data_IF_560018785588
#
_entry.id   IF_560018785588
#
_cell.length_a   1.000
_cell.length_b   1.000
_cell.length_c   1.000
_cell.angle_alpha   90.00
_cell.angle_beta   90.00
_cell.angle_gamma   90.00
#
_symmetry.space_group_name_H-M   'P 1'
#
loop_
_entity.id
_entity.type
_entity.pdbx_description
1 polymer ?
#
# COMPACT_ATOMS: atom_id res chain seq x y z
N UNK A 1 12.09 -96.21 41.32
CA UNK A 1 11.91 -94.84 42.67
C UNK A 1 12.52 -93.48 42.21
N UNK A 2 11.43 -92.79 42.48
CA UNK A 2 12.26 -91.24 42.48
C UNK A 2 11.49 -90.68 41.36
N UNK A 3 10.53 -89.92 40.78
CA UNK A 3 10.04 -88.38 41.11
C UNK A 3 11.06 -87.54 39.20
N UNK A 4 9.58 -87.42 38.90
CA UNK A 4 9.48 -86.04 38.62
C UNK A 4 10.01 -84.77 39.12
N UNK A 5 10.38 -83.93 37.62
CA UNK A 5 9.30 -82.79 37.51
C UNK A 5 10.02 -82.26 36.22
N UNK A 6 8.90 -81.66 35.21
CA UNK A 6 9.09 -80.63 34.36
C UNK A 6 9.24 -79.32 34.72
N UNK A 7 10.43 -78.19 34.76
CA UNK A 7 9.92 -76.89 34.27
C UNK A 7 10.81 -76.07 32.77
N UNK A 8 9.71 -76.16 32.21
CA UNK A 8 9.71 -75.75 30.57
C UNK A 8 10.13 -74.18 31.11
N UNK A 9 11.05 -73.50 30.54
CA UNK A 9 11.36 -72.07 30.75
C UNK A 9 10.59 -71.29 30.36
N UNK A 10 9.60 -69.96 30.89
CA UNK A 10 8.73 -69.38 30.65
C UNK A 10 9.50 -68.27 28.74
N UNK A 11 8.41 -68.36 28.18
CA UNK A 11 8.74 -67.75 26.76
C UNK A 11 7.58 -66.18 27.37
N UNK A 12 8.07 -65.56 27.12
CA UNK A 12 7.68 -64.26 27.70
C UNK A 12 7.21 -63.71 26.20
N UNK A 13 5.63 -63.45 26.01
CA UNK A 13 5.15 -63.33 24.29
C UNK A 13 5.13 -62.04 24.14
N UNK A 14 5.93 -61.23 23.59
CA UNK A 14 5.77 -60.21 22.80
C UNK A 14 4.80 -59.78 22.42
N UNK A 15 3.70 -59.08 23.02
CA UNK A 15 2.53 -58.62 22.01
C UNK A 15 2.98 -57.41 20.99
N UNK A 16 3.56 -57.25 20.03
CA UNK A 16 3.99 -56.07 19.12
C UNK A 16 2.69 -55.57 18.78
N UNK A 17 1.75 -55.14 19.16
CA UNK A 17 0.89 -54.02 18.91
C UNK A 17 1.00 -52.87 17.62
N UNK A 18 1.07 -53.63 16.67
CA UNK A 18 1.28 -53.26 14.99
C UNK A 18 -0.04 -51.98 14.91
N UNK A 19 0.63 -50.53 15.48
CA UNK A 19 -0.21 -49.76 15.46
C UNK A 19 0.18 -50.09 13.39
N UNK A 20 -0.56 -49.62 12.57
CA UNK A 20 -0.51 -48.86 10.88
C UNK A 20 -0.69 -47.71 11.47
N UNK A 21 1.02 -47.08 11.33
CA UNK A 21 1.19 -45.41 10.95
C UNK A 21 0.73 -45.63 9.13
N UNK A 22 -0.56 -45.19 9.16
CA UNK A 22 -0.55 -44.60 8.05
C UNK A 22 0.47 -43.53 7.88
N UNK A 23 1.25 -43.65 7.46
CA UNK A 23 2.39 -42.76 6.97
C UNK A 23 1.50 -41.50 6.03
N UNK A 24 1.35 -40.42 6.71
CA UNK A 24 0.88 -39.54 5.65
C UNK A 24 2.16 -38.78 5.01
N UNK A 25 1.76 -39.33 3.65
CA UNK A 25 3.03 -38.33 2.68
C UNK A 25 3.11 -36.85 3.02
N UNK A 26 4.09 -36.09 3.28
CA UNK A 26 4.51 -35.19 3.11
C UNK A 26 3.25 -34.38 2.45
N UNK A 27 2.62 -33.98 2.82
CA UNK A 27 2.02 -32.87 2.21
C UNK A 27 2.83 -32.22 0.90
N UNK A 28 3.04 -32.33 -0.29
CA UNK A 28 3.22 -31.71 -0.92
C UNK A 28 3.55 -30.08 -0.65
N UNK A 29 4.27 -29.11 0.19
CA UNK A 29 4.40 -27.88 -0.05
C UNK A 29 3.64 -27.14 -0.86
N UNK A 30 2.60 -26.26 -0.82
CA UNK A 30 1.73 -25.94 -1.67
C UNK A 30 2.75 -24.72 -2.28
N UNK A 31 3.38 -24.47 -3.29
CA UNK A 31 3.98 -23.46 -4.17
C UNK A 31 3.98 -22.18 -3.30
N UNK A 32 4.23 -21.89 -2.92
CA UNK A 32 4.36 -20.43 -2.08
C UNK A 32 4.08 -19.19 -3.07
N UNK A 33 3.95 -19.11 -3.76
CA UNK A 33 3.75 -18.50 -5.11
C UNK A 33 2.93 -17.01 -5.08
N UNK A 34 4.31 -16.05 -4.76
CA UNK A 34 3.40 -14.80 -4.33
C UNK A 34 2.83 -14.00 -5.33
N UNK A 35 1.51 -14.31 -5.37
CA UNK A 35 0.95 -13.35 -6.50
C UNK A 35 1.32 -11.74 -6.62
N UNK A 36 1.68 -11.57 -7.77
CA UNK A 36 2.28 -9.80 -8.32
C UNK A 36 0.97 -9.17 -8.44
N UNK A 37 0.12 -8.74 -8.41
CA UNK A 37 -0.80 -7.84 -8.65
C UNK A 37 -0.88 -6.29 -8.87
N UNK A 38 -0.64 -5.98 -10.03
CA UNK A 38 -0.60 -4.60 -10.52
C UNK A 38 -1.47 -3.65 -10.78
N UNK A 39 -1.74 -2.49 -9.81
CA UNK A 39 -3.24 -1.57 -10.42
C UNK A 39 -2.65 -0.44 -10.98
N UNK A 40 -3.54 -0.21 -11.98
CA UNK A 40 -3.12 0.81 -13.15
C UNK A 40 -4.54 2.06 -12.48
N UNK A 41 -4.08 2.99 -12.00
CA UNK A 41 -4.64 3.88 -11.74
C UNK A 41 -4.55 4.71 -13.03
N UNK A 42 -5.90 4.83 -13.62
CA UNK A 42 -5.94 5.63 -15.28
C UNK A 42 -5.57 6.87 -15.00
N UNK A 43 -5.39 7.35 -16.20
CA UNK A 43 -5.26 8.94 -16.68
C UNK A 43 -3.58 9.26 -15.79
N UNK A 44 -3.56 10.27 -16.02
CA UNK A 44 -2.47 11.00 -15.36
C UNK A 44 -1.65 11.88 -16.42
N UNK A 45 -0.95 13.30 -15.52
CA UNK A 45 -0.53 14.28 -16.39
C UNK A 45 -1.43 15.26 -16.63
N UNK A 46 -1.27 15.15 -18.52
CA UNK A 46 -2.16 16.58 -19.49
C UNK A 46 -3.99 15.19 -19.57
N UNK A 47 -3.10 14.11 -19.05
CA UNK A 47 -4.78 13.40 -19.19
C UNK A 47 -5.51 13.52 -18.45
N UNK A 48 -6.49 14.27 -17.63
CA UNK A 48 -7.51 14.05 -16.75
C UNK A 48 -8.76 12.99 -16.44
N UNK A 49 -8.81 12.53 -17.42
CA UNK A 49 -10.09 11.67 -17.52
C UNK A 49 -10.85 12.53 -17.68
N UNK A 50 -12.28 12.08 -17.01
CA UNK A 50 -13.49 12.75 -17.11
C UNK A 50 -13.46 13.22 -15.50
N UNK A 51 -13.82 14.59 -15.62
CA UNK A 51 -14.21 15.34 -14.62
C UNK A 51 -15.41 14.89 -13.61
N UNK A 52 -16.33 15.43 -12.58
CA UNK A 52 -17.21 15.57 -11.64
C UNK A 52 -18.30 16.41 -12.16
N UNK A 53 -19.31 16.40 -11.55
CA UNK A 53 -20.79 17.26 -11.21
C UNK A 53 -20.60 17.99 -10.25
N UNK A 54 -21.00 19.74 -10.14
CA UNK A 54 -21.32 20.11 -9.33
C UNK A 54 -20.49 21.36 -8.36
N UNK A 55 -19.18 21.57 -9.32
CA UNK A 55 -18.08 22.76 -8.92
C UNK A 55 -16.85 22.37 -8.10
N UNK A 56 -17.31 20.99 -7.74
CA UNK A 56 -15.78 20.49 -7.03
C UNK A 56 -15.21 19.81 -8.30
N UNK A 57 -13.59 20.52 -8.40
CA UNK A 57 -13.25 19.57 -9.90
C UNK A 57 -12.17 18.33 -9.28
N UNK A 58 -13.03 17.09 -9.20
CA UNK A 58 -12.65 15.82 -9.00
C UNK A 58 -12.39 15.37 -10.18
N UNK A 59 -10.92 15.20 -10.59
CA UNK A 59 -10.17 14.89 -11.80
C UNK A 59 -10.28 13.18 -11.89
N UNK A 60 -10.25 12.77 -12.60
CA UNK A 60 -10.20 11.03 -12.82
C UNK A 60 -9.09 10.55 -12.15
N UNK A 61 -8.21 11.08 -12.91
CA UNK A 61 -6.67 10.82 -12.68
C UNK A 61 -6.39 11.06 -11.19
N UNK A 62 -7.17 11.71 -10.87
CA UNK A 62 -6.70 11.80 -8.49
C UNK A 62 -7.34 11.07 -8.18
N UNK A 63 -8.50 10.42 -8.42
CA UNK A 63 -9.50 9.64 -7.44
C UNK A 63 -8.93 8.27 -7.82
N UNK A 64 -9.02 8.16 -9.44
CA UNK A 64 -8.12 6.63 -9.57
C UNK A 64 -6.68 6.55 -8.91
N UNK A 65 -6.00 7.15 -8.99
CA UNK A 65 -4.81 7.57 -7.97
C UNK A 65 -4.73 7.40 -6.65
N UNK A 66 -5.34 7.91 -6.17
CA UNK A 66 -6.11 7.82 -4.87
C UNK A 66 -7.27 6.61 -4.29
N UNK A 67 -7.25 6.34 -4.99
CA UNK A 67 -8.00 4.92 -4.85
C UNK A 67 -7.00 3.73 -5.08
N UNK A 68 -6.32 3.50 -6.05
CA UNK A 68 -4.93 2.61 -6.39
C UNK A 68 -4.01 3.10 -4.74
N UNK A 69 -3.99 3.88 -4.41
CA UNK A 69 -2.88 3.62 -3.28
C UNK A 69 -3.79 3.10 -2.08
N UNK A 70 -4.92 3.70 -2.05
CA UNK A 70 -5.70 2.79 -0.91
C UNK A 70 -6.17 0.77 -0.98
N UNK A 71 -6.20 0.60 -2.08
CA UNK A 71 -6.32 -0.73 -2.79
C UNK A 71 -5.11 -1.80 -2.65
N UNK A 72 -3.95 -0.67 -2.49
CA UNK A 72 -2.18 -1.52 -2.18
C UNK A 72 -2.12 -1.76 -1.06
N UNK A 73 -2.91 -0.90 -0.23
CA UNK A 73 -2.51 -0.82 1.35
C UNK A 73 -3.05 -1.79 1.54
N UNK A 74 -4.83 -2.27 1.57
CA UNK A 74 -5.27 -3.43 2.15
C UNK A 74 -4.90 -4.35 1.48
N UNK A 75 -4.46 -4.75 0.54
CA UNK A 75 -4.02 -6.16 -0.07
C UNK A 75 -2.90 -6.38 0.14
N UNK A 76 -2.12 -6.01 0.83
CA UNK A 76 -1.48 -5.75 1.33
C UNK A 76 -0.99 -6.84 2.90
N UNK A 77 -2.10 -6.47 3.38
CA UNK A 77 -2.37 -6.67 4.67
C UNK A 77 -2.71 -8.80 4.36
N UNK A 78 -2.58 -9.29 3.19
CA UNK A 78 -2.66 -10.40 2.65
C UNK A 78 -1.42 -11.10 2.62
N UNK A 79 -1.27 -12.39 2.93
CA UNK A 79 -0.49 -12.93 2.90
C UNK A 79 -0.04 -13.66 1.32
N UNK A 80 1.14 -13.80 0.81
CA UNK A 80 1.30 -14.31 -0.50
C UNK A 80 0.82 -13.26 -1.79
N UNK A 81 1.11 -12.32 -1.23
CA UNK A 81 0.30 -11.33 -2.30
C UNK A 81 2.17 -9.77 -2.79
N UNK A 82 2.23 -9.57 -3.69
CA UNK A 82 3.19 -8.40 -3.83
C UNK A 82 2.11 -7.03 -4.26
N UNK A 83 2.37 -6.16 -4.34
CA UNK A 83 1.47 -5.20 -5.17
C UNK A 83 2.03 -4.22 -5.23
N UNK A 84 1.99 -3.67 -6.82
CA UNK A 84 2.74 -3.10 -7.74
C UNK A 84 1.58 -1.42 -8.00
N UNK A 85 1.82 -0.45 -8.56
CA UNK A 85 1.22 0.69 -8.99
C UNK A 85 2.21 1.24 -10.32
N UNK A 86 1.49 0.92 -11.87
CA UNK A 86 1.97 1.63 -12.83
C UNK A 86 2.48 3.06 -12.41
N UNK A 87 1.30 3.89 -11.93
CA UNK A 87 2.62 5.28 -11.55
C UNK A 87 2.24 5.35 -9.82
N UNK A 88 3.26 6.47 -9.51
CA UNK A 88 2.97 6.32 -7.86
C UNK A 88 3.22 7.89 -7.82
N UNK A 89 3.18 8.34 -8.99
CA UNK A 89 2.57 10.50 -8.92
C UNK A 89 1.84 10.93 -9.95
N UNK A 90 1.40 12.07 -9.94
CA UNK A 90 0.42 12.90 -11.42
C UNK A 90 1.58 12.92 -12.48
N UNK A 91 1.59 12.18 -13.73
CA UNK A 91 2.43 12.12 -15.00
C UNK A 91 1.60 11.24 -15.67
N UNK A 92 2.07 11.50 -16.87
CA UNK A 92 1.40 10.53 -17.75
C UNK A 92 2.21 9.61 -18.16
N UNK A 93 1.73 8.72 -18.57
CA UNK A 93 1.75 7.42 -18.98
C UNK A 93 0.92 6.58 -20.13
N UNK A 94 1.80 6.16 -21.00
CA UNK A 94 1.28 5.48 -22.25
C UNK A 94 0.52 4.13 -22.43
N UNK A 95 -0.48 3.85 -22.81
CA UNK A 95 -0.46 2.18 -22.28
C UNK A 95 0.45 1.16 -22.90
N UNK A 96 0.81 1.27 -23.44
CA UNK A 96 2.55 0.64 -24.04
C UNK A 96 3.47 1.04 -22.71
N UNK A 97 3.75 1.65 -22.18
CA UNK A 97 4.36 1.90 -20.74
C UNK A 97 4.07 1.58 -19.48
N UNK A 98 2.65 1.80 -19.44
CA UNK A 98 1.55 0.84 -17.99
C UNK A 98 2.17 -0.76 -18.26
N UNK A 99 1.83 -1.20 -19.96
CA UNK A 99 2.48 -2.59 -19.48
C UNK A 99 4.00 -3.03 -19.95
N UNK A 100 4.32 -2.08 -20.21
CA UNK A 100 6.23 -2.50 -20.11
C UNK A 100 6.07 -2.63 -18.43
N UNK A 101 5.60 -1.90 -17.70
CA UNK A 101 5.62 -1.73 -16.21
C UNK A 101 5.76 -2.99 -15.61
N UNK A 102 3.96 -3.64 -15.54
CA UNK A 102 3.56 -4.43 -15.59
C UNK A 102 4.39 -5.93 -15.91
N UNK A 103 4.86 -5.97 -17.30
CA UNK A 103 5.78 -7.15 -17.61
C UNK A 103 6.98 -6.99 -16.60
N UNK A 104 7.63 -5.84 -16.37
CA UNK A 104 9.07 -5.72 -15.51
C UNK A 104 8.98 -6.10 -14.49
N UNK A 105 7.60 -6.37 -13.57
CA UNK A 105 7.61 -6.14 -12.29
C UNK A 105 7.00 -8.11 -11.77
N UNK A 106 6.77 -8.24 -13.06
CA UNK A 106 6.17 -9.96 -13.31
C UNK A 106 4.94 -10.04 -13.14
N UNK A 107 3.60 -8.74 -13.25
CA UNK A 107 2.74 -9.05 -13.16
C UNK A 107 1.80 -10.61 -13.58
N UNK A 108 1.12 -10.69 -12.33
CA UNK A 108 -0.02 -12.06 -12.74
C UNK A 108 -0.92 -11.22 -13.08
N UNK A 109 -1.62 -10.00 -12.76
CA UNK A 109 -2.82 -9.56 -13.42
C UNK A 109 -2.82 -8.03 -12.91
N UNK A 110 -3.24 -7.23 -14.40
CA UNK A 110 -3.45 -5.87 -14.12
C UNK A 110 -4.74 -5.54 -13.91
N UNK A 111 -5.23 -4.74 -12.37
CA UNK A 111 -6.38 -4.26 -11.82
C UNK A 111 -6.67 -2.71 -12.36
N UNK A 112 -6.60 -1.97 -13.61
CA UNK A 112 -6.64 -0.90 -14.35
C UNK A 112 -8.16 -0.32 -13.32
N UNK A 113 -7.85 1.10 -13.02
CA UNK A 113 -8.57 1.39 -12.10
C UNK A 113 -9.71 2.95 -12.76
N UNK A 114 -10.84 3.18 -12.92
CA UNK A 114 -11.62 3.89 -13.71
C UNK A 114 -12.83 4.51 -13.00
N UNK A 115 -13.15 5.77 -13.52
CA UNK A 115 -14.87 6.02 -13.11
C UNK A 115 -15.26 6.68 -14.92
N UNK A 116 -16.75 6.00 -14.45
CA UNK A 116 -17.22 6.04 -16.07
C UNK A 116 -17.89 7.78 -16.17
N UNK A 117 -18.22 8.32 -17.51
CA UNK A 117 -18.88 9.70 -17.14
C UNK A 117 -20.20 9.16 -18.68
N UNK A 118 -21.08 10.36 -18.94
CA UNK A 118 -22.02 10.10 -19.92
C UNK A 118 -22.50 11.35 -19.68
N UNK A 119 -23.21 11.54 -20.87
CA UNK A 119 -23.64 13.36 -21.35
C UNK A 119 -25.00 12.86 -20.64
N UNK A 120 -25.55 11.87 -20.09
CA UNK A 120 -26.80 11.46 -19.33
C UNK A 120 -26.68 11.58 -17.73
N UNK A 121 -27.05 12.35 -16.94
CA UNK A 121 -26.24 12.38 -15.88
C UNK A 121 -27.06 11.24 -14.79
N UNK A 122 -28.29 10.77 -15.18
CA UNK A 122 -28.93 9.86 -14.52
C UNK A 122 -28.36 8.37 -14.87
N UNK A 123 -27.53 8.32 -15.60
CA UNK A 123 -26.38 7.01 -15.97
C UNK A 123 -25.82 6.78 -14.34
N UNK A 124 -25.62 5.79 -14.00
CA UNK A 124 -25.12 5.45 -12.44
C UNK A 124 -24.74 4.06 -12.71
N UNK A 125 -23.63 3.47 -11.73
CA UNK A 125 -23.51 2.18 -11.49
C UNK A 125 -21.68 1.77 -11.99
N UNK A 126 -21.69 0.81 -11.57
CA UNK A 126 -20.63 0.34 -11.71
C UNK A 126 -20.39 -0.84 -13.33
N UNK A 127 -19.10 -1.09 -13.55
CA UNK A 127 -19.22 -2.14 -14.55
C UNK A 127 -17.68 -2.60 -14.44
N UNK A 128 -17.41 -3.78 -15.14
CA UNK A 128 -15.80 -4.51 -15.52
C UNK A 128 -15.65 -4.68 -17.19
N UNK A 129 -14.53 -3.90 -17.57
CA UNK A 129 -14.10 -4.54 -19.02
C UNK A 129 -13.34 -5.78 -18.60
N UNK A 130 -13.80 -6.73 -19.21
CA UNK A 130 -12.51 -7.83 -19.39
C UNK A 130 -12.31 -7.85 -20.66
N UNK A 131 -11.30 -8.73 -20.84
CA UNK A 131 -10.37 -9.17 -22.31
C UNK A 131 -11.54 -9.67 -23.63
N UNK A 132 -12.04 -9.74 -24.43
CA UNK A 132 -12.41 -10.61 -25.59
C UNK A 132 -11.48 -11.86 -26.03
N UNK A 133 -10.49 -11.70 -25.35
CA UNK A 133 -9.86 -12.82 -25.58
C UNK A 133 -9.75 -14.16 -24.82
N UNK A 134 -10.18 -15.05 -24.84
CA UNK A 134 -10.51 -15.98 -24.04
C UNK A 134 -9.09 -16.47 -22.97
N UNK A 135 -8.01 -16.29 -23.44
CA UNK A 135 -6.61 -16.69 -22.74
C UNK A 135 -6.19 -15.65 -21.43
N UNK A 136 -7.06 -14.53 -22.00
CA UNK A 136 -6.94 -13.31 -20.95
C UNK A 136 -7.54 -12.53 -20.46
N UNK A 137 -9.12 -13.37 -20.40
CA UNK A 137 -10.37 -12.81 -19.94
C UNK A 137 -10.22 -13.12 -18.38
N UNK A 138 -10.10 -12.17 -17.60
CA UNK A 138 -10.74 -12.67 -15.74
C UNK A 138 -12.10 -12.12 -15.43
N UNK A 139 -12.90 -12.77 -16.18
CA UNK A 139 -14.37 -12.25 -15.25
C UNK A 139 -14.90 -12.38 -14.27
N UNK A 140 -14.48 -13.84 -13.65
CA UNK A 140 -14.89 -13.95 -12.41
C UNK A 140 -14.14 -13.03 -11.54
N UNK A 141 -12.85 -12.75 -11.52
CA UNK A 141 -12.34 -11.38 -11.36
C UNK A 141 -13.44 -10.09 -10.86
N UNK A 142 -13.59 -9.92 -12.48
CA UNK A 142 -14.74 -9.04 -12.24
C UNK A 142 -16.20 -8.90 -11.63
N UNK A 143 -16.20 -10.28 -11.56
CA UNK A 143 -17.89 -10.65 -10.82
C UNK A 143 -17.35 -10.48 -9.25
N UNK A 144 -16.90 -10.46 -8.91
CA UNK A 144 -16.21 -10.97 -7.18
C UNK A 144 -15.82 -9.75 -6.94
N UNK A 145 -15.20 -8.41 -7.37
CA UNK A 145 -15.32 -7.21 -7.45
C UNK A 145 -16.89 -6.47 -7.78
N UNK A 146 -17.33 -6.57 -8.95
CA UNK A 146 -18.95 -6.06 -8.44
C UNK A 146 -19.75 -6.62 -7.91
N UNK A 147 -19.34 -7.81 -7.29
CA UNK A 147 -20.54 -8.65 -5.99
C UNK A 147 -20.22 -7.20 -4.79
N UNK A 148 -18.72 -6.89 -4.24
CA UNK A 148 -18.43 -6.35 -3.04
C UNK A 148 -18.84 -4.68 -3.33
N UNK A 149 -18.90 -4.63 -4.75
CA UNK A 149 -19.32 -3.13 -4.70
C UNK A 149 -20.63 -2.76 -4.68
N UNK A 150 -21.62 -3.64 -5.20
CA UNK A 150 -22.83 -4.22 -4.82
C UNK A 150 -23.66 -3.92 -3.55
N UNK A 151 -22.44 -4.86 -2.66
CA UNK A 151 -22.59 -4.85 -1.13
C UNK A 151 -22.29 -2.95 -0.17
N UNK A 152 -22.01 -2.33 -1.08
CA UNK A 152 -21.65 -0.50 -0.95
C UNK A 152 -23.29 0.03 -1.50
N UNK A 153 -24.14 -0.54 -1.79
CA UNK A 153 -25.30 -0.17 -2.97
C UNK A 153 -24.77 0.60 -4.01
N UNK A 154 -23.87 -0.16 -4.45
CA UNK A 154 -23.83 0.77 -5.76
C UNK A 154 -24.42 0.04 -6.81
N UNK A 155 -24.91 0.32 -8.05
CA UNK A 155 -25.72 -0.19 -8.96
C UNK A 155 -24.67 -1.15 -9.88
N UNK A 156 -24.50 -2.58 -9.87
CA UNK A 156 -23.65 -3.68 -10.77
C UNK A 156 -24.35 -4.34 -11.91
N UNK A 157 -25.51 -4.05 -12.09
CA UNK A 157 -26.44 -4.28 -13.22
C UNK A 157 -25.66 -4.75 -14.57
N UNK A 158 -24.50 -3.93 -14.96
CA UNK A 158 -23.62 -3.61 -15.80
C UNK A 158 -23.13 -4.66 -16.10
N UNK A 159 -22.69 -5.07 -15.11
CA UNK A 159 -22.29 -6.10 -15.16
C UNK A 159 -20.25 -6.19 -15.56
N UNK A 160 -20.10 -7.61 -16.03
CA UNK A 160 -18.60 -8.04 -16.68
C UNK A 160 -18.99 -7.88 -18.34
N UNK A 161 -18.33 -6.79 -18.79
CA UNK A 161 -18.54 -7.21 -20.34
C UNK A 161 -17.23 -6.85 -21.18
N UNK A 162 -17.04 -7.35 -22.22
CA UNK A 162 -16.53 -7.41 -23.33
C UNK A 162 -16.41 -6.12 -24.24
N UNK A 163 -15.39 -5.44 -24.78
CA UNK A 163 -16.05 -4.25 -25.78
C UNK A 163 -14.68 -4.32 -26.69
N UNK A 164 -15.23 -4.55 -27.94
CA UNK A 164 -14.24 -4.68 -29.11
C UNK A 164 -13.74 -3.05 -29.66
N UNK A 165 -12.42 -2.92 -30.27
CA UNK A 165 -12.25 -1.90 -31.34
C UNK A 165 -13.28 -0.75 -31.95
N UNK A 166 -12.94 0.51 -31.48
CA UNK A 166 -14.23 1.28 -32.73
C UNK A 166 -13.45 1.69 -33.27
N UNK A 167 -11.74 1.71 -33.49
CA UNK A 167 -10.68 2.41 -34.22
C UNK A 167 -10.14 1.17 -35.28
N UNK A 168 -10.88 -0.04 -35.39
CA UNK A 168 -10.35 -0.42 -36.38
C UNK A 168 -9.06 -1.63 -36.10
N UNK A 169 -8.34 -1.17 -34.75
CA UNK A 169 -7.18 -2.42 -34.40
C UNK A 169 -7.41 -3.78 -34.31
N UNK A 170 -6.60 -4.54 -34.65
CA UNK A 170 -6.74 -6.37 -35.05
C UNK A 170 -5.68 -6.45 -33.71
N UNK A 171 -5.94 -8.02 -33.53
CA UNK A 171 -5.10 -8.24 -32.58
C UNK A 171 -4.07 -9.27 -34.17
N UNK A 172 -3.11 -9.70 -33.25
CA UNK A 172 -1.98 -10.31 -34.25
C UNK A 172 -2.22 -11.38 -35.22
N UNK A 173 -3.59 -11.95 -35.18
CA UNK A 173 -4.18 -12.89 -36.04
C UNK A 173 -4.95 -12.10 -37.39
N UNK A 174 -4.77 -10.80 -37.46
CA UNK A 174 -5.67 -9.87 -38.27
C UNK A 174 -7.10 -10.57 -38.77
N UNK A 175 -7.51 -11.26 -37.84
CA UNK A 175 -9.07 -11.36 -37.97
C UNK A 175 -10.02 -10.86 -36.88
N UNK A 176 -9.48 -10.80 -35.58
CA UNK A 176 -10.00 -10.53 -34.91
C UNK A 176 -10.16 -8.99 -34.22
N UNK A 177 -10.83 -8.01 -34.17
CA UNK A 177 -10.69 -6.36 -33.74
C UNK A 177 -10.08 -6.66 -32.53
N UNK A 178 -9.45 -6.13 -31.56
CA UNK A 178 -8.57 -6.20 -30.17
C UNK A 178 -9.46 -5.11 -29.41
N UNK A 179 -9.18 -5.43 -28.30
CA UNK A 179 -9.85 -5.25 -27.08
C UNK A 179 -10.06 -3.34 -27.20
N UNK A 180 -11.16 -2.65 -27.20
CA UNK A 180 -11.41 -1.16 -26.69
C UNK A 180 -10.45 -0.75 -25.73
N UNK A 181 -9.99 -1.41 -24.94
CA UNK A 181 -9.12 -0.75 -23.63
C UNK A 181 -7.63 -1.29 -24.01
N UNK A 182 -7.11 -0.03 -24.22
CA UNK A 182 -5.49 0.08 -24.59
C UNK A 182 -4.52 -0.02 -23.43
N UNK A 183 -4.67 0.25 -22.17
CA UNK A 183 -4.38 -1.24 -21.57
C UNK A 183 -4.05 -2.47 -21.66
N UNK A 184 -5.15 -2.80 -21.31
CA UNK A 184 -5.95 -4.14 -21.77
C UNK A 184 -5.18 -5.01 -23.18
N UNK A 185 -5.49 -4.21 -23.90
CA UNK A 185 -4.61 -4.70 -25.44
C UNK A 185 -3.12 -4.95 -25.33
N UNK A 186 -2.32 -3.64 -24.71
CA UNK A 186 -0.93 -4.02 -24.55
C UNK A 186 -0.54 -4.90 -23.43
N UNK A 187 -1.42 -5.05 -22.18
CA UNK A 187 -1.05 -6.67 -21.51
C UNK A 187 -1.09 -7.48 -22.54
N UNK A 188 -1.99 -8.13 -23.27
CA UNK A 188 -2.55 -8.64 -24.04
C UNK A 188 -1.04 -9.30 -24.83
N UNK A 189 -0.42 -8.44 -25.44
CA UNK A 189 0.65 -8.42 -26.09
C UNK A 189 1.89 -8.85 -25.06
N UNK A 190 1.85 -8.93 -23.97
CA UNK A 190 3.48 -9.17 -23.23
C UNK A 190 2.55 -10.11 -22.39
N UNK A 191 1.59 -11.35 -22.46
CA UNK A 191 1.07 -12.21 -21.95
C UNK A 191 0.69 -11.79 -20.17
N UNK A 192 -0.33 -10.53 -20.34
CA UNK A 192 -0.60 -10.48 -19.07
C UNK A 192 -2.46 -9.68 -18.89
N UNK A 193 -2.69 -10.69 -17.97
CA UNK A 193 -4.43 -10.72 -18.10
C UNK A 193 -4.92 -9.24 -17.62
N UNK A 194 -5.72 -8.69 -17.56
CA UNK A 194 -6.19 -7.17 -17.26
C UNK A 194 -7.25 -7.09 -17.58
N UNK A 195 -8.35 -6.03 -16.45
CA UNK A 195 -8.99 -6.01 -16.16
C UNK A 195 -9.49 -4.34 -16.41
N UNK A 196 -10.36 -4.02 -16.54
CA UNK A 196 -10.73 -2.32 -16.39
C UNK A 196 -11.95 -1.85 -15.26
N UNK A 197 -11.70 -1.86 -14.17
CA UNK A 197 -12.94 -1.31 -13.40
C UNK A 197 -13.46 -0.13 -13.68
N UNK A 198 -14.72 -0.08 -13.46
CA UNK A 198 -15.45 1.27 -14.13
C UNK A 198 -16.28 1.70 -12.52
N UNK A 199 -15.91 2.12 -11.16
CA UNK A 199 -16.12 2.27 -10.02
C UNK A 199 -17.98 2.62 -10.39
N UNK A 200 -17.81 4.24 -10.53
CA UNK A 200 -19.06 4.90 -10.37
C UNK A 200 -19.16 5.57 -11.90
N UNK A 201 -20.26 7.01 -12.21
CA UNK A 201 -20.05 7.48 -13.06
C UNK A 201 -19.48 8.91 -12.17
N UNK A 202 -18.56 9.66 -12.74
CA UNK A 202 -18.30 10.85 -12.02
C UNK A 202 -19.62 11.61 -12.58
N UNK A 203 -20.01 11.78 -13.47
CA UNK A 203 -20.67 12.84 -14.26
C UNK A 203 -22.42 12.68 -13.37
N UNK A 204 -22.43 11.28 -12.75
CA UNK A 204 -23.85 11.14 -12.19
C UNK A 204 -23.59 11.86 -9.90
N UNK A 205 -24.67 12.53 -9.84
CA UNK A 205 -24.43 13.50 -8.64
C UNK A 205 -25.11 12.96 -7.28
N UNK A 206 -25.81 11.52 -7.72
CA UNK A 206 -25.82 10.84 -6.31
C UNK A 206 -25.03 9.78 -6.08
N UNK A 207 -23.83 9.86 -7.17
CA UNK A 207 -22.74 8.77 -7.39
C UNK A 207 -21.90 9.40 -6.07
N UNK A 208 -21.46 10.64 -5.54
CA UNK A 208 -20.24 11.37 -4.77
C UNK A 208 -20.41 11.05 -3.79
N UNK A 209 -21.51 10.44 -3.11
CA UNK A 209 -21.24 9.76 -2.08
C UNK A 209 -19.90 8.39 -1.93
N UNK A 210 -19.63 8.21 -2.74
CA UNK A 210 -18.88 6.81 -3.80
C UNK A 210 -17.21 7.05 -3.58
N UNK A 211 -16.94 8.28 -3.30
CA UNK A 211 -15.76 9.09 -4.12
C UNK A 211 -15.84 10.34 -3.78
N UNK A 212 -16.42 11.23 -2.78
CA UNK A 212 -16.01 12.72 -2.84
C UNK A 212 -15.39 12.91 -1.66
N UNK A 213 -14.81 11.80 -0.88
CA UNK A 213 -14.31 11.79 0.16
C UNK A 213 -13.47 10.19 0.90
N UNK A 214 -12.37 10.46 1.31
CA UNK A 214 -11.26 9.64 1.72
C UNK A 214 -12.13 8.05 2.19
N UNK A 215 -13.24 8.44 2.92
CA UNK A 215 -13.82 7.20 3.80
C UNK A 215 -14.36 6.34 2.62
N UNK A 216 -15.10 7.11 1.64
CA UNK A 216 -16.07 6.79 0.31
C UNK A 216 -14.42 5.65 -0.32
N UNK A 217 -13.48 6.45 -0.32
CA UNK A 217 -12.73 5.81 -1.86
C UNK A 217 -11.96 4.25 -0.83
N UNK A 218 -11.86 4.70 0.60
CA UNK A 218 -11.35 3.01 1.56
C UNK A 218 -11.96 2.06 1.47
N UNK A 219 -13.71 2.59 0.87
CA UNK A 219 -15.07 1.47 1.25
C UNK A 219 -15.10 1.03 -0.34
N UNK A 220 -14.31 1.52 -1.01
CA UNK A 220 -14.46 0.95 -2.28
C UNK A 220 -13.53 0.17 -2.89
N UNK A 221 -11.96 0.79 -2.24
CA UNK A 221 -10.72 0.01 -2.34
C UNK A 221 -10.67 -1.41 -1.53
N UNK A 222 -11.66 -1.22 -0.22
CA UNK A 222 -12.13 -2.52 0.51
C UNK A 222 -13.01 -3.69 -0.09
N UNK A 223 -14.11 -2.77 -1.30
CA UNK A 223 -14.43 -3.84 -1.74
C UNK A 223 -13.53 -4.49 -2.92
N UNK A 224 -13.07 -3.85 -4.21
CA UNK A 224 -12.02 -4.27 -4.74
C UNK A 224 -11.18 -4.85 -3.76
N UNK A 225 -10.48 -5.14 -3.09
CA UNK A 225 -9.34 -6.28 -2.14
C UNK A 225 -10.10 -7.14 -1.84
N UNK A 226 -11.38 -7.42 -1.51
CA UNK A 226 -12.53 -8.31 -1.20
C UNK A 226 -12.39 -9.55 -2.24
N UNK A 227 -13.08 -8.91 -3.51
CA UNK A 227 -13.10 -9.42 -4.84
C UNK A 227 -11.81 -9.97 -5.21
N UNK A 228 -10.83 -8.91 -5.12
CA UNK A 228 -9.41 -9.81 -5.56
C UNK A 228 -8.94 -10.45 -4.59
N UNK A 229 -9.05 -11.08 -3.53
CA UNK A 229 -8.92 -11.70 -2.80
C UNK A 229 -9.55 -12.98 -2.32
N UNK A 230 -10.47 -12.89 -2.78
CA UNK A 230 -11.61 -13.84 -3.20
C UNK A 230 -11.03 -15.03 -4.58
N UNK A 231 -10.93 -14.11 -5.43
CA UNK A 231 -10.34 -14.97 -7.08
C UNK A 231 -9.01 -15.33 -6.82
N UNK A 232 -7.89 -14.64 -5.89
CA UNK A 232 -6.68 -15.30 -5.86
C UNK A 232 -6.52 -16.15 -4.72
N UNK A 233 -7.58 -16.26 -3.53
CA UNK A 233 -7.55 -17.01 -2.22
C UNK A 233 -6.53 -16.33 -1.45
N UNK A 234 -6.75 -15.19 -1.28
CA UNK A 234 -5.20 -14.63 -0.33
C UNK A 234 -5.75 -14.50 0.87
N UNK A 235 -5.25 -14.60 2.16
CA UNK A 235 -5.37 -14.50 3.49
C UNK A 235 -4.88 -13.67 3.96
N UNK A 236 -5.76 -12.83 4.96
CA UNK A 236 -5.00 -11.77 5.80
C UNK A 236 -4.24 -12.55 6.59
N UNK A 237 -2.97 -12.04 6.74
CA UNK A 237 -1.39 -12.29 7.11
C UNK A 237 -1.83 -12.07 8.64
N UNK A 238 -1.45 -13.13 9.13
CA UNK A 238 -1.50 -13.39 10.86
C UNK A 238 -0.36 -12.84 11.58
N UNK A 239 -1.26 -11.31 11.82
CA UNK A 239 -0.27 -10.66 13.03
C UNK A 239 -0.09 -11.21 14.35
N UNK A 240 1.19 -11.32 14.75
CA UNK A 240 1.27 -10.80 16.14
C UNK A 240 0.55 -9.64 16.79
N UNK A 241 -0.41 -9.66 16.90
CA UNK A 241 -1.41 -7.86 16.98
C UNK A 241 -1.91 -7.84 16.06
N UNK A 242 -2.64 -8.46 15.74
CA UNK A 242 -3.90 -7.76 14.57
C UNK A 242 -4.70 -6.56 15.37
N UNK A 243 -4.20 -5.80 16.07
CA UNK A 243 -5.16 -4.31 16.32
C UNK A 243 -5.82 -4.37 15.22
N UNK A 244 -7.22 -5.04 15.42
CA UNK A 244 -8.58 -3.86 14.50
C UNK A 244 -8.17 -2.38 15.20
N UNK A 245 -7.70 -1.69 14.25
CA UNK A 245 -7.83 -0.25 14.11
C UNK A 245 -8.72 0.49 13.90
N UNK A 246 -9.52 0.53 15.29
CA UNK A 246 -10.82 1.45 15.46
C UNK A 246 -10.69 2.89 15.88
N UNK A 247 -9.28 2.85 16.64
CA UNK A 247 -8.50 3.58 16.81
C UNK A 247 -7.27 4.35 16.46
N UNK A 248 -6.88 5.40 16.18
CA UNK A 248 -5.49 6.43 15.75
C UNK A 248 -5.24 7.49 16.46
N UNK A 249 -4.26 7.00 17.72
CA UNK A 249 -4.02 8.11 18.55
C UNK A 249 -2.71 8.87 17.82
N UNK A 250 -2.89 10.79 18.31
CA UNK A 250 -1.76 11.23 17.90
C UNK A 250 -0.48 11.19 17.93
N UNK A 251 0.46 10.68 17.13
CA UNK A 251 1.80 10.85 17.10
C UNK A 251 2.69 12.27 17.32
N UNK A 252 1.80 13.30 16.70
CA UNK A 252 2.71 14.62 16.61
C UNK A 252 1.66 15.50 17.38
N UNK A 253 2.53 16.54 18.38
CA UNK A 253 2.48 17.79 18.61
C UNK A 253 2.53 18.74 18.02
N UNK A 254 1.78 20.11 17.99
CA UNK A 254 2.49 21.33 18.26
C UNK A 254 3.13 22.11 19.18
N UNK A 255 3.28 23.03 18.78
CA UNK A 255 4.48 23.80 20.25
C UNK A 255 3.02 24.71 21.01
N UNK A 256 3.68 25.10 22.08
CA UNK A 256 2.98 25.70 23.29
C UNK A 256 2.12 26.59 22.63
N UNK A 257 3.01 27.64 21.64
CA UNK A 257 2.35 28.73 21.27
C UNK A 257 0.49 28.22 20.26
N UNK A 258 0.58 27.27 20.34
CA UNK A 258 -1.17 26.50 19.12
C UNK A 258 -0.33 26.50 18.07
N UNK A 259 0.84 26.73 17.38
CA UNK A 259 1.41 26.53 15.78
C UNK A 259 1.88 24.75 15.82
N UNK A 260 1.92 24.58 14.18
CA UNK A 260 2.64 23.25 14.11
C UNK A 260 3.82 23.66 13.22
N UNK A 261 3.97 24.81 12.62
CA UNK A 261 5.03 25.24 11.71
C UNK A 261 5.55 24.08 10.75
N UNK A 262 4.51 23.84 9.69
CA UNK A 262 4.29 23.22 8.55
C UNK A 262 5.60 22.96 8.12
N UNK A 263 6.18 24.40 7.35
CA UNK A 263 7.44 24.72 6.61
C UNK A 263 8.73 24.56 7.67
N UNK A 264 8.64 24.17 8.72
CA UNK A 264 9.81 24.19 9.78
C UNK A 264 10.53 23.41 9.68
N UNK A 265 11.72 23.33 9.66
CA UNK A 265 12.91 21.74 9.37
C UNK A 265 12.81 20.91 10.26
N UNK A 266 13.04 19.61 10.57
CA UNK A 266 12.77 19.03 11.85
C UNK A 266 14.53 18.23 12.21
N UNK A 267 14.55 18.29 13.29
CA UNK A 267 15.88 17.63 13.78
C UNK A 267 16.03 16.09 13.38
N UNK A 268 17.14 15.47 13.62
CA UNK A 268 17.47 13.64 13.80
C UNK A 268 16.95 13.20 15.37
N UNK A 269 16.98 14.33 16.06
CA UNK A 269 16.58 13.26 17.39
C UNK A 269 14.20 13.89 17.01
N UNK A 270 13.97 14.75 16.28
CA UNK A 270 12.31 15.18 16.58
C UNK A 270 12.21 13.80 15.31
N UNK A 271 12.74 13.21 14.76
CA UNK A 271 12.23 12.02 13.44
C UNK A 271 12.82 10.89 14.59
N UNK A 272 13.89 10.81 15.11
CA UNK A 272 13.60 9.46 15.93
C UNK A 272 12.86 9.22 16.69
N UNK A 273 12.08 10.35 17.57
CA UNK A 273 11.30 10.46 18.39
C UNK A 273 10.04 9.67 18.00
N UNK A 274 9.23 10.24 16.80
CA UNK A 274 8.46 10.09 16.38
C UNK A 274 8.58 8.25 15.92
N UNK A 275 9.36 7.97 15.42
CA UNK A 275 9.60 6.74 15.31
C UNK A 275 9.76 5.86 16.04
N UNK A 276 10.40 6.06 17.14
CA UNK A 276 10.03 5.65 18.28
C UNK A 276 9.17 4.95 19.12
N UNK A 277 8.65 6.13 18.99
CA UNK A 277 6.84 6.14 20.23
C UNK A 277 5.53 5.22 19.08
N UNK A 278 5.96 5.19 17.79
CA UNK A 278 5.45 4.66 16.94
C UNK A 278 5.79 3.26 16.68
N UNK A 279 6.57 2.59 16.96
CA UNK A 279 6.65 1.13 17.55
C UNK A 279 6.47 0.25 18.19
N UNK A 280 5.73 -0.91 17.66
CA UNK A 280 5.27 -1.94 19.04
C UNK A 280 6.02 -2.61 19.91
N UNK A 281 7.29 -2.06 19.62
CA UNK A 281 8.34 -2.59 20.42
C UNK A 281 9.00 -1.46 21.53
N UNK A 282 8.57 -0.46 21.13
CA UNK A 282 8.84 0.46 22.03
C UNK A 282 8.20 0.72 23.44
N UNK A 283 8.76 0.14 24.29
CA UNK A 283 8.17 0.16 25.87
C UNK A 283 8.97 1.72 26.71
N UNK A 284 8.28 2.75 27.04
CA UNK A 284 8.41 3.44 27.70
C UNK A 284 8.83 3.77 28.88
N UNK A 285 8.88 2.58 29.82
CA UNK A 285 8.83 2.29 31.38
C UNK A 285 10.30 0.93 30.93
N UNK A 286 10.78 0.45 29.73
CA UNK A 286 11.70 0.29 29.36
C UNK A 286 13.25 1.26 29.79
N UNK A 287 13.93 0.87 29.90
CA UNK A 287 15.85 1.50 29.98
C UNK A 287 16.45 1.09 28.48
N UNK A 288 16.78 1.52 27.96
CA UNK A 288 17.51 1.51 27.24
C UNK A 288 18.48 2.48 26.98
N UNK A 289 19.95 1.88 26.50
CA UNK A 289 21.40 2.48 26.82
C UNK A 289 21.44 2.63 24.70
N UNK A 290 22.90 3.18 24.83
CA UNK A 290 23.22 3.59 23.31
C UNK A 290 24.91 3.86 23.68
N UNK A 291 25.43 3.54 22.40
CA UNK A 291 27.05 3.54 22.32
C UNK A 291 27.11 4.75 21.95
N UNK A 292 26.21 5.99 21.46
CA UNK A 292 26.13 7.17 20.53
C UNK A 292 27.09 8.20 21.76
N UNK A 293 28.11 8.79 21.59
CA UNK A 293 28.93 9.80 22.54
C UNK A 293 28.43 11.58 22.43
N UNK A 294 27.51 11.47 21.29
CA UNK A 294 26.76 13.01 21.33
C UNK A 294 25.23 12.53 21.66
N UNK A 295 25.10 11.72 22.32
CA UNK A 295 23.62 11.26 22.31
C UNK A 295 23.31 11.31 24.65
N UNK A 296 23.38 12.85 24.99
CA UNK A 296 23.54 12.48 26.20
C UNK A 296 22.61 11.90 27.45
N UNK A 297 22.75 11.48 27.74
CA UNK A 297 21.99 11.03 29.05
C UNK A 297 20.85 11.56 29.55
N UNK A 298 20.78 12.92 29.65
CA UNK A 298 19.66 13.58 30.03
C UNK A 298 19.07 14.48 29.27
N UNK A 299 19.44 14.13 27.83
CA UNK A 299 18.88 14.83 26.26
C UNK A 299 17.16 14.36 26.36
N UNK A 300 16.36 14.98 26.11
CA UNK A 300 14.89 14.63 26.15
C UNK A 300 14.62 13.67 25.15
N UNK A 301 15.66 13.94 24.06
CA UNK A 301 15.52 12.20 22.67
C UNK A 301 16.25 11.10 23.32
N UNK A 302 17.01 11.32 24.44
CA UNK A 302 18.21 10.10 24.67
C UNK A 302 17.32 8.43 24.54
N UNK A 303 16.58 8.34 25.26
CA UNK A 303 15.61 7.04 25.83
C UNK A 303 15.18 6.72 23.98
N UNK A 304 14.53 7.83 23.09
CA UNK A 304 14.09 7.26 22.09
C UNK A 304 15.13 6.72 20.93
N UNK A 305 16.53 7.64 20.91
CA UNK A 305 17.52 7.42 20.53
C UNK A 305 18.12 6.24 20.35
N UNK A 306 17.66 5.60 22.12
CA UNK A 306 19.09 5.13 22.15
C UNK A 306 17.72 3.22 21.83
N UNK A 307 16.93 3.57 22.19
CA UNK A 307 15.83 2.26 21.76
C UNK A 307 16.21 2.09 20.00
N UNK A 308 16.03 3.35 19.40
CA UNK A 308 16.59 2.64 17.79
C UNK A 308 17.80 2.09 17.49
N UNK A 309 19.23 2.59 18.39
CA UNK A 309 20.14 1.90 18.42
C UNK A 309 20.22 0.89 18.46
N UNK A 310 19.58 0.32 19.72
CA UNK A 310 19.64 -1.32 20.77
C UNK A 310 18.98 -2.24 19.35
N UNK A 311 18.10 -1.30 18.49
CA UNK A 311 17.22 -2.11 17.41
C UNK A 311 18.05 -2.55 16.05
N UNK A 312 19.03 -1.82 16.36
CA UNK A 312 20.04 -1.53 15.00
C UNK A 312 19.28 -0.37 13.76
N UNK A 313 18.38 0.36 13.84
CA UNK A 313 17.40 1.43 13.05
C UNK A 313 18.86 2.97 13.04
N UNK A 314 19.12 2.97 14.17
CA UNK A 314 20.11 3.65 14.12
C UNK A 314 21.47 3.51 14.96
N UNK A 315 22.78 3.63 13.60
CA UNK A 315 24.03 3.49 14.17
C UNK A 315 25.19 3.96 14.18
N UNK A 316 24.80 5.52 14.10
CA UNK A 316 25.79 6.38 13.93
C UNK A 316 26.69 6.24 13.53
N UNK A 317 27.95 7.15 13.27
CA UNK A 317 28.86 7.54 12.02
C UNK A 317 29.71 6.89 12.67
N UNK A 318 31.20 6.78 12.04
CA UNK A 318 32.24 5.88 12.12
C UNK A 318 32.86 6.34 13.20
N UNK A 319 32.47 7.83 14.16
CA UNK A 319 33.00 7.80 15.39
C UNK A 319 31.99 7.77 16.14
N UNK A 320 31.25 7.14 15.63
CA UNK A 320 29.75 6.82 16.92
C UNK A 320 28.84 8.11 17.10
N UNK A 321 28.65 8.51 16.24
CA UNK A 321 28.15 10.43 16.28
C UNK A 321 26.42 9.95 15.71
N UNK A 322 25.91 10.49 16.27
CA UNK A 322 23.99 10.17 15.56
C UNK A 322 24.00 11.96 15.15
N UNK A 323 24.59 12.87 15.88
CA UNK A 323 24.18 14.56 15.33
C UNK A 323 22.59 14.80 15.61
N UNK A 324 22.30 14.76 17.04
CA UNK A 324 20.79 14.66 17.06
C UNK A 324 19.96 15.58 16.93
N UNK A 325 20.77 17.41 16.80
CA UNK A 325 20.19 18.50 17.04
C UNK A 325 20.50 19.14 15.11
N UNK A 326 21.37 17.95 14.61
CA UNK A 326 20.93 18.44 12.88
C UNK A 326 19.73 18.12 12.34
N UNK A 327 19.57 19.31 11.17
CA UNK A 327 18.54 18.92 10.35
C UNK A 327 18.44 17.92 10.16
N UNK A 328 17.76 16.44 9.56
CA UNK A 328 17.58 15.61 8.99
C UNK A 328 16.92 15.84 7.36
N UNK A 329 17.57 15.43 6.32
CA UNK A 329 17.43 14.94 5.03
C UNK A 329 16.51 14.32 4.91
N UNK A 330 16.15 14.42 3.82
CA UNK A 330 14.74 13.42 2.95
C UNK A 330 15.35 11.90 2.65
N UNK A 331 17.05 11.94 2.23
CA UNK A 331 16.75 10.99 2.47
C UNK A 331 17.45 10.18 3.61
N UNK A 332 17.71 10.89 4.40
CA UNK A 332 18.69 10.15 6.02
C UNK A 332 17.18 9.79 6.76
N UNK A 333 15.84 10.15 6.37
CA UNK A 333 14.67 9.71 6.81
C UNK A 333 14.19 8.77 6.06
N UNK A 334 14.39 8.91 4.71
CA UNK A 334 14.32 7.47 3.57
C UNK A 334 14.75 5.91 4.42
N UNK A 335 16.20 6.30 4.52
CA UNK A 335 16.66 5.31 5.22
C UNK A 335 16.39 4.72 6.59
N UNK A 336 16.57 5.79 7.72
CA UNK A 336 16.15 5.05 8.55
C UNK A 336 13.64 4.45 8.87
N UNK A 337 13.18 5.21 7.81
CA UNK A 337 11.82 4.27 7.66
C UNK A 337 11.92 3.13 6.97
N UNK A 338 12.88 2.91 6.11
CA UNK A 338 13.15 1.85 5.10
C UNK A 338 13.58 0.71 6.24
N UNK A 339 14.76 0.90 6.95
CA UNK A 339 14.85 -0.32 8.14
C UNK A 339 13.83 -0.43 9.22
N UNK A 340 13.24 0.52 9.28
CA UNK A 340 12.10 0.44 10.70
C UNK A 340 11.03 -0.65 9.97
N UNK A 341 10.95 -0.29 8.53
CA UNK A 341 10.05 -1.50 7.81
C UNK A 341 10.75 -2.95 7.37
N UNK A 342 11.06 -3.48 8.13
CA UNK A 342 12.19 -4.13 7.60
C UNK A 342 12.79 -4.51 6.40
N UNK A 343 12.75 -3.09 5.42
CA UNK A 343 12.58 -3.57 4.09
C UNK A 343 14.13 -3.72 3.58
N UNK A 344 14.38 -4.34 2.39
CA UNK A 344 15.79 -4.84 2.03
C UNK A 344 16.51 -3.39 0.42
N UNK A 345 17.35 -2.95 0.70
CA UNK A 345 17.64 -1.66 -0.18
C UNK A 345 17.89 -2.34 -1.33
N UNK A 346 17.52 -1.95 -2.65
CA UNK A 346 18.07 -2.59 -3.65
C UNK A 346 17.29 -1.59 -5.07
N UNK A 347 17.45 -1.79 -5.88
CA UNK A 347 17.53 -1.63 -7.13
C UNK A 347 17.60 -0.03 -7.42
N UNK A 348 17.25 0.42 -8.48
CA UNK A 348 17.42 1.85 -8.42
C UNK A 348 15.68 2.78 -8.10
N UNK A 349 15.76 3.98 -7.40
CA UNK A 349 14.60 4.75 -7.26
C UNK A 349 13.45 4.97 -8.50
N UNK A 350 14.73 5.10 -9.82
CA UNK A 350 13.68 6.06 -10.98
C UNK A 350 13.78 7.58 -11.20
N UNK A 351 13.93 8.13 -9.75
CA UNK A 351 14.62 9.78 -9.33
C UNK A 351 15.48 9.96 -10.05
N UNK A 352 15.77 11.05 -10.73
CA UNK A 352 16.43 11.69 -11.71
C UNK A 352 17.80 11.92 -10.64
N UNK A 353 17.15 12.59 -9.63
CA UNK A 353 18.14 12.78 -8.42
C UNK A 353 19.04 12.21 -7.44
N UNK A 354 18.23 11.25 -7.69
CA UNK A 354 18.83 9.53 -6.68
C UNK A 354 19.61 8.76 -6.86
N UNK A 355 19.87 9.20 -8.32
CA UNK A 355 20.88 8.18 -9.54
C UNK A 355 22.25 7.92 -8.22
N UNK A 356 23.13 7.13 -8.29
CA UNK A 356 24.71 7.46 -7.81
C UNK A 356 23.77 7.74 -6.18
N UNK A 357 23.19 8.31 -5.50
CA UNK A 357 22.94 8.56 -4.01
C UNK A 357 23.13 7.24 -3.23
N UNK A 358 23.79 7.31 -2.01
CA UNK A 358 23.57 6.37 -1.01
C UNK A 358 22.45 5.81 -0.89
N UNK A 359 21.68 6.62 -0.95
CA UNK A 359 20.03 6.24 -0.53
C UNK A 359 19.27 5.56 -1.82
N UNK A 360 19.89 5.44 -2.83
CA UNK A 360 18.98 5.36 -4.00
C UNK A 360 18.27 3.97 -3.59
N UNK A 361 19.16 2.95 -3.24
CA UNK A 361 18.46 1.61 -3.16
C UNK A 361 17.28 1.49 -2.05
N UNK A 362 17.48 2.31 -1.27
CA UNK A 362 16.04 2.81 0.30
C UNK A 362 15.57 3.49 -0.59
N UNK A 363 15.70 3.90 -1.19
CA UNK A 363 14.28 5.20 -1.76
C UNK A 363 13.43 4.14 -2.70
N UNK A 364 14.49 3.21 -3.30
CA UNK A 364 13.37 2.39 -4.25
C UNK A 364 12.81 1.30 -3.52
N UNK A 365 13.20 0.90 -2.36
CA UNK A 365 12.44 0.07 -1.72
C UNK A 365 11.11 0.64 -1.00
N UNK A 366 11.35 1.93 -0.75
CA UNK A 366 10.13 2.88 0.07
C UNK A 366 9.00 2.83 -1.31
N UNK A 367 9.89 3.18 -2.27
CA UNK A 367 9.13 3.88 -3.57
C UNK A 367 8.03 2.61 -3.92
N UNK A 368 9.14 0.95 -4.08
CA UNK A 368 8.26 -0.02 -4.83
C UNK A 368 6.98 -0.13 -3.82
N UNK A 369 7.58 -0.10 -2.52
CA UNK A 369 6.36 -0.34 -1.61
C UNK A 369 5.32 0.90 -1.25
N UNK A 370 5.37 1.81 -2.31
CA UNK A 370 4.09 2.75 -2.27
C UNK A 370 4.36 3.68 -0.87
N UNK A 371 5.20 3.73 0.10
CA UNK A 371 5.63 4.59 1.14
C UNK A 371 6.14 6.46 0.55
N UNK A 372 6.86 5.93 -0.75
CA UNK A 372 7.20 7.42 -0.69
C UNK A 372 7.34 7.72 -2.35
N UNK A 373 6.98 8.67 -2.81
CA UNK A 373 6.86 9.60 -4.20
C UNK A 373 7.72 10.29 -4.79
N UNK A 374 7.98 10.97 -6.00
CA UNK A 374 8.37 11.78 -6.40
C UNK A 374 7.17 12.85 -6.67
N UNK A 375 8.25 14.38 -6.79
CA UNK A 375 7.14 15.00 -7.14
C UNK A 375 6.63 14.96 -8.59
N UNK A 376 6.48 16.52 -9.24
CA UNK A 376 5.69 16.15 -11.19
C UNK A 376 6.96 16.51 -11.62
N UNK A 377 7.96 16.51 -11.00
CA UNK A 377 9.36 16.44 -12.26
C UNK A 377 10.11 15.07 -12.31
N UNK A 378 9.37 14.24 -11.46
CA UNK A 378 10.15 12.95 -11.01
C UNK A 378 11.36 12.81 -10.21
N UNK A 379 11.46 14.08 -9.52
CA UNK A 379 12.55 14.01 -8.12
C UNK A 379 12.11 13.87 -7.01
N UNK A 380 13.24 13.11 -6.44
CA UNK A 380 12.68 13.29 -4.80
C UNK A 380 12.84 14.16 -4.27
N UNK A 381 14.07 14.75 -3.85
CA UNK A 381 14.89 15.99 -3.28
C UNK A 381 15.82 15.33 -2.33
N UNK A 382 16.68 14.42 -2.43
CA UNK A 382 17.27 13.25 -1.20
C UNK A 382 18.04 14.20 -0.48
N UNK A 383 19.02 15.05 -0.79
CA UNK A 383 19.70 16.18 -0.04
C UNK A 383 18.91 17.90 1.02
N UNK A 384 17.68 17.68 0.79
CA UNK A 384 16.82 18.41 0.99
C UNK A 384 16.57 18.45 2.52
N UNK A 385 16.24 19.11 3.43
CA UNK A 385 15.78 19.48 4.69
C UNK A 385 14.57 18.81 5.09
N UNK A 386 14.03 17.91 5.56
CA UNK A 386 12.50 17.54 6.14
C UNK A 386 12.16 18.38 6.32
N UNK A 387 11.13 18.75 5.91
CA UNK A 387 9.63 19.94 7.07
C UNK A 387 8.82 19.10 7.67
N UNK A 388 8.06 19.66 8.68
CA UNK A 388 7.32 18.95 9.43
C UNK A 388 5.84 18.26 8.78
N UNK A 389 5.74 19.07 7.42
CA UNK A 389 4.71 18.15 6.77
C UNK A 389 5.02 17.68 6.47
N UNK A 390 6.18 17.38 5.37
CA UNK A 390 6.48 15.75 4.83
C UNK A 390 6.85 14.91 5.51
N UNK A 391 7.31 15.25 6.78
CA UNK A 391 7.39 14.06 7.97
C UNK A 391 6.42 13.20 7.93
N UNK A 392 4.94 14.14 8.95
CA UNK A 392 3.89 13.76 8.75
C UNK A 392 3.25 12.80 7.50
N UNK A 393 3.37 13.37 6.12
CA UNK A 393 3.41 12.71 5.04
C UNK A 393 3.89 11.17 5.34
N UNK A 394 4.89 11.04 5.06
CA UNK A 394 5.91 10.01 5.33
C UNK A 394 5.63 9.05 6.26
N UNK A 395 5.34 9.50 7.65
CA UNK A 395 4.58 8.61 8.75
C UNK A 395 3.65 8.50 8.29
N UNK A 396 2.47 9.00 7.96
CA UNK A 396 0.84 8.43 7.36
C UNK A 396 1.04 7.45 6.49
N UNK A 397 1.59 7.57 5.29
CA UNK A 397 2.05 6.32 4.61
C UNK A 397 2.64 5.23 5.13
N UNK A 398 3.60 5.17 6.17
CA UNK A 398 4.54 3.87 6.59
C UNK A 398 3.27 3.29 7.50
N UNK A 399 3.03 4.29 8.25
CA UNK A 399 2.06 4.05 9.41
C UNK A 399 0.76 2.85 8.62
N UNK A 400 0.13 3.55 7.46
CA UNK A 400 -1.35 3.30 6.67
C UNK A 400 -2.11 4.25 7.44
N UNK A 401 -1.66 4.65 7.83
CA UNK A 401 -2.63 5.94 8.71
C UNK A 401 -2.90 6.83 7.50
N UNK A 402 -4.92 7.33 6.54
CA UNK A 402 -5.19 8.64 5.63
C UNK A 402 -6.06 8.95 6.51
N UNK A 403 -5.89 10.46 6.22
CA UNK A 403 -6.46 11.67 6.58
C UNK A 403 -8.59 10.98 6.38
N UNK A 404 -8.58 10.82 7.70
CA UNK A 404 -10.12 10.97 7.61
C UNK A 404 -10.40 12.28 7.56
N UNK A 405 -11.85 12.21 6.72
CA UNK A 405 -12.19 13.91 5.97
C UNK A 405 -11.89 15.02 7.18
N UNK A 406 -11.41 16.17 7.22
CA UNK A 406 -11.28 16.81 8.40
C UNK A 406 -12.69 17.42 8.92
N UNK A 407 -13.60 17.23 8.52
CA UNK A 407 -14.94 17.65 8.89
C UNK A 407 -15.68 17.30 9.89
N UNK A 408 -14.63 16.16 10.04
CA UNK A 408 -14.68 15.65 11.85
C UNK A 408 -13.54 15.85 13.06
N UNK A 409 -12.95 16.34 13.06
CA UNK A 409 -11.78 16.82 13.66
C UNK A 409 -11.64 18.48 13.76
N UNK A 410 -11.48 18.57 15.20
CA UNK A 410 -11.05 20.50 15.54
C UNK A 410 -9.74 20.40 15.13
N UNK A 411 -9.66 21.52 14.49
CA UNK A 411 -8.34 21.76 14.22
C UNK A 411 -7.39 22.50 15.35
N UNK A 412 -6.51 21.68 16.06
CA UNK A 412 -5.54 22.66 17.41
C UNK A 412 -5.15 23.71 17.09
N UNK A 413 -4.22 23.75 15.88
CA UNK A 413 -3.22 24.52 15.05
C UNK A 413 -4.07 26.24 14.80
N UNK A 414 -3.45 26.88 15.14
CA UNK A 414 -3.72 28.70 14.24
C UNK A 414 -3.17 28.84 13.15
N UNK A 415 -1.76 28.27 12.63
CA UNK A 415 -0.81 28.39 11.74
C UNK A 415 -1.69 27.66 10.62
N UNK A 416 -2.80 27.02 10.75
CA UNK A 416 -2.80 26.00 9.93
C UNK A 416 -4.41 26.14 9.35
N UNK A 417 -4.58 26.22 8.03
CA UNK A 417 -6.28 26.88 7.70
C UNK A 417 -6.39 25.40 6.45
N UNK A 418 -7.61 25.30 6.33
CA UNK A 418 -8.19 24.45 5.69
C UNK A 418 -8.04 24.71 4.14
N UNK A 419 -7.42 23.62 3.09
CA UNK A 419 -7.06 24.08 1.99
C UNK A 419 -5.62 24.23 1.97
N UNK A 420 -4.80 23.92 2.78
CA UNK A 420 -3.41 23.71 3.23
C UNK A 420 -3.24 22.35 2.60
N UNK A 421 -1.99 22.11 1.94
CA UNK A 421 -1.48 21.01 1.03
C UNK A 421 -1.68 19.32 1.96
N UNK A 422 -1.27 19.99 3.48
CA UNK A 422 -1.20 18.31 4.37
C UNK A 422 -1.76 18.69 5.51
N UNK A 423 -2.84 19.47 5.61
CA UNK A 423 -3.89 20.18 6.22
C UNK A 423 -4.52 19.01 6.91
N UNK A 424 -4.74 17.76 6.16
CA UNK A 424 -5.91 16.80 6.61
C UNK A 424 -4.63 15.49 7.15
N UNK A 425 -3.90 15.49 6.55
CA UNK A 425 -2.28 14.88 6.82
C UNK A 425 -1.74 15.55 8.51
N UNK A 426 -1.63 17.19 8.78
CA UNK A 426 -1.24 17.27 9.90
C UNK A 426 -2.64 16.90 11.20
N UNK A 427 -3.80 16.89 10.58
CA UNK A 427 -5.01 16.42 11.81
C UNK A 427 -4.68 15.14 11.82
N UNK A 428 -4.48 14.12 10.82
CA UNK A 428 -4.15 12.59 11.17
C UNK A 428 -3.22 11.98 11.99
N UNK A 429 -2.02 13.00 12.02
CA UNK A 429 -1.18 13.05 12.89
C UNK A 429 -1.58 13.36 14.51
N UNK A 430 -2.21 14.24 14.48
CA UNK A 430 -2.01 15.77 15.68
C UNK A 430 -3.29 15.14 16.30
N UNK A 431 -4.36 14.78 16.00
CA UNK A 431 -6.07 14.49 16.93
C UNK A 431 -5.92 12.97 16.71
N UNK A 432 -6.27 12.29 17.70
CA UNK A 432 -6.37 10.94 18.57
C UNK A 432 -8.26 10.99 17.83
N UNK A 433 -8.41 10.07 17.04
CA UNK A 433 -10.00 9.37 16.62
C UNK A 433 -9.82 8.26 16.28
N UNK A 434 -11.48 7.96 16.09
CA UNK A 434 -11.71 6.69 15.69
C UNK A 434 -11.71 6.27 14.26
N UNK A 435 -11.01 5.26 13.98
CA UNK A 435 -10.73 5.12 12.20
C UNK A 435 -11.86 4.66 11.79
N UNK A 436 -12.61 5.08 10.79
CA UNK A 436 -14.23 4.57 10.61
C UNK A 436 -14.08 3.83 9.57
#
# INVERSE_FOLDING_TARGET
>A
MLIREKVLPFMLSIFIFAACFVGTEPAYAADNQVINIVLDPGHGGTDYGATSVGGLEFQEKNITFKLAQYIQLELRKYSGVSVNMTRYADYHMTNAERADYAQRVGADVVVSLHFNSSSDRSVHGAAVCASGLWEYTKPDLGYNILSELAGLGIDTSAGVYTQASTTGNMWWDGERLADFSGVMRECAYRDIPAISVEHCYLSCYDELIYYNNDIALRKLAAADVRGIAEEYGLQLQKSEGNVDRTYDNAYINGYEDGTFRPSGTITRAEAATMLAKLSDSFDPDQQYSTTLSDVPAWAWYYKYIAFLNSVGFITGDVYGTYRPDDNMSRAEFAILACRYLGLQPGGESGFSDCKGHMADGYIAALRNNGYVGGDENGEFHPNDDMIRSSVVMMMNRILGRFPVCSTQKENPFTDIAPGFWAYDNILEAAVSHEVR
#
